data_IF_588072981516
#
_entry.id   IF_588072981516
#
_cell.length_a   1.000
_cell.length_b   1.000
_cell.length_c   1.000
_cell.angle_alpha   90.00
_cell.angle_beta   90.00
_cell.angle_gamma   90.00
#
_symmetry.space_group_name_H-M   'P 1'
#
loop_
_entity.id
_entity.type
_entity.pdbx_description
1 polymer ?
#
# COMPACT_ATOMS: atom_id res chain seq x y z
N UNK A 1 9.84 -29.16 4.53
CA UNK A 1 9.84 -27.79 5.17
C UNK A 1 9.56 -27.06 3.43
N UNK A 2 8.43 -25.70 3.24
CA UNK A 2 7.84 -25.46 2.61
C UNK A 2 8.94 -23.86 3.00
N UNK A 3 9.08 -23.54 1.90
CA UNK A 3 9.89 -21.92 1.57
C UNK A 3 9.20 -21.05 1.10
N UNK A 4 9.15 -19.49 1.36
CA UNK A 4 8.22 -18.78 1.08
C UNK A 4 9.12 -17.13 0.81
N UNK A 5 8.52 -16.40 -0.09
CA UNK A 5 9.81 -15.27 -0.25
C UNK A 5 8.56 -14.01 0.53
N UNK A 6 9.29 -13.64 1.86
CA UNK A 6 9.00 -12.24 2.16
C UNK A 6 9.82 -10.85 2.58
N UNK A 7 8.97 -9.63 2.40
CA UNK A 7 9.40 -8.30 2.32
C UNK A 7 10.69 -8.51 3.43
N UNK A 8 12.09 -7.58 2.80
CA UNK A 8 12.47 -7.06 3.80
C UNK A 8 12.20 -5.86 4.10
N UNK A 9 12.95 -5.30 4.83
CA UNK A 9 12.41 -3.54 5.31
C UNK A 9 13.06 -2.57 4.31
N UNK A 10 14.73 -3.07 3.85
CA UNK A 10 14.92 -2.36 2.57
C UNK A 10 13.97 -2.43 1.43
N UNK A 11 13.08 -3.51 1.01
CA UNK A 11 12.41 -3.25 -0.08
C UNK A 11 11.11 -2.46 0.33
N UNK A 12 10.68 -2.82 1.49
CA UNK A 12 9.60 -1.78 2.02
C UNK A 12 9.91 -0.15 1.85
N UNK A 13 11.13 0.00 2.06
CA UNK A 13 11.35 1.07 1.94
C UNK A 13 11.76 2.15 0.25
N UNK A 14 12.27 0.81 -0.38
CA UNK A 14 12.32 1.10 -1.87
C UNK A 14 10.97 1.48 -2.34
N UNK A 15 9.87 0.53 -2.53
CA UNK A 15 8.64 0.81 -2.61
C UNK A 15 7.97 1.99 -1.88
N UNK A 16 7.87 2.16 -0.90
CA UNK A 16 7.71 3.41 -0.31
C UNK A 16 8.04 4.82 -0.63
N UNK A 17 9.35 5.07 -1.17
CA UNK A 17 10.10 5.86 -1.14
C UNK A 17 9.47 6.28 -3.50
N UNK A 18 9.67 4.77 -3.81
CA UNK A 18 9.41 5.42 -5.23
C UNK A 18 7.69 5.56 -5.38
N UNK A 19 6.46 5.22 -4.35
CA UNK A 19 5.71 6.07 -4.35
C UNK A 19 5.08 7.07 -4.02
N UNK A 20 6.39 7.65 -3.09
CA UNK A 20 6.70 8.77 -2.35
C UNK A 20 6.70 9.92 -3.86
N UNK A 21 7.77 9.57 -4.54
CA UNK A 21 8.23 10.30 -5.27
C UNK A 21 7.63 10.34 -6.80
N UNK A 22 7.25 9.63 -7.18
CA UNK A 22 5.93 9.48 -7.98
C UNK A 22 4.41 10.77 -7.86
N UNK A 23 4.32 10.21 -6.23
CA UNK A 23 3.23 11.33 -5.96
C UNK A 23 4.05 12.95 -5.83
N UNK A 24 5.09 12.81 -5.69
CA UNK A 24 5.24 14.25 -5.41
C UNK A 24 5.50 15.22 -6.71
N UNK A 25 5.99 14.16 -7.68
CA UNK A 25 5.98 14.50 -9.49
C UNK A 25 4.73 14.70 -9.81
N UNK A 26 4.16 14.05 -9.56
CA UNK A 26 2.64 14.40 -10.32
C UNK A 26 1.68 15.98 -9.23
N UNK A 27 2.46 16.06 -8.27
CA UNK A 27 1.63 17.02 -7.28
C UNK A 27 -0.18 16.22 -6.07
N UNK A 28 0.38 14.45 -6.37
CA UNK A 28 -0.53 14.12 -5.86
C UNK A 28 -0.50 14.40 -4.33
N UNK A 29 -1.69 14.71 -3.40
CA UNK A 29 -1.69 14.28 -1.83
C UNK A 29 -2.32 12.67 -1.90
N UNK A 30 -1.52 12.30 -1.18
CA UNK A 30 -2.35 10.84 -1.03
C UNK A 30 -1.41 9.94 0.19
N UNK A 31 -1.89 8.61 0.56
CA UNK A 31 -1.38 7.91 1.77
C UNK A 31 -1.35 6.84 1.04
N UNK A 32 0.03 6.10 1.33
CA UNK A 32 0.35 5.27 1.08
C UNK A 32 0.84 4.02 2.13
N UNK A 33 0.65 2.79 1.90
CA UNK A 33 0.26 1.76 2.72
C UNK A 33 1.03 0.28 2.17
N UNK A 34 2.21 0.03 2.87
CA UNK A 34 2.62 -1.52 2.41
C UNK A 34 2.42 -2.49 3.10
N UNK A 35 1.97 -3.89 3.29
CA UNK A 35 1.96 -4.96 4.37
C UNK A 35 2.69 -5.70 4.04
N UNK A 36 2.31 -7.29 4.41
CA UNK A 36 2.77 -8.49 4.48
C UNK A 36 1.64 -9.19 3.65
N UNK A 37 1.99 -10.21 3.10
CA UNK A 37 0.58 -11.35 2.38
C UNK A 37 -0.12 -11.49 3.64
N UNK A 38 0.01 -11.48 4.99
CA UNK A 38 -0.91 -11.63 6.08
C UNK A 38 -1.77 -10.30 5.82
N UNK A 39 -1.43 -9.30 5.48
CA UNK A 39 -2.32 -7.83 4.93
C UNK A 39 -1.76 -7.21 6.69
N UNK A 40 -0.53 -7.22 7.22
CA UNK A 40 -0.06 -6.41 8.65
C UNK A 40 0.76 -5.39 7.73
N UNK A 41 0.22 -4.52 8.58
CA UNK A 41 0.77 -3.17 8.24
C UNK A 41 2.16 -3.30 8.29
N UNK A 42 3.05 -2.82 7.27
CA UNK A 42 4.75 -3.01 7.33
C UNK A 42 5.51 -1.50 7.18
N UNK A 43 4.80 -0.35 6.17
CA UNK A 43 5.37 0.91 6.61
C UNK A 43 4.08 1.86 5.55
N UNK A 44 3.55 3.15 6.25
CA UNK A 44 2.77 3.96 5.79
C UNK A 44 2.82 5.18 6.05
N UNK A 45 2.79 6.12 4.83
CA UNK A 45 3.11 7.35 5.10
C UNK A 45 1.72 7.63 4.18
N UNK A 46 1.23 9.33 5.34
CA UNK A 46 0.00 10.37 4.87
C UNK A 46 1.02 11.54 4.18
N UNK A 47 0.69 11.84 3.05
CA UNK A 47 1.41 13.28 2.45
C UNK A 47 0.29 14.14 2.98
N UNK A 48 1.32 15.38 2.72
CA UNK A 48 0.98 16.61 3.37
C UNK A 48 -0.37 17.05 2.39
N UNK A 49 -1.41 17.84 2.36
CA UNK A 49 -2.84 18.10 1.94
C UNK A 49 -3.62 16.61 1.69
N UNK A 50 -2.88 15.39 2.38
CA UNK A 50 -4.09 14.19 1.64
C UNK A 50 -4.94 14.27 2.92
N UNK A 51 -6.55 13.75 2.32
CA UNK A 51 -7.59 14.10 3.16
C UNK A 51 -7.16 12.70 4.16
N UNK A 52 -7.67 12.86 5.42
CA UNK A 52 -7.39 12.32 7.02
C UNK A 52 -7.62 10.36 6.61
N UNK A 53 -9.23 10.81 5.90
CA UNK A 53 -9.40 9.33 5.73
C UNK A 53 -9.04 8.58 4.76
N UNK A 54 -7.85 9.15 3.84
CA UNK A 54 -7.36 8.35 3.00
C UNK A 54 -5.81 7.17 4.03
N UNK A 55 -5.90 7.55 5.28
CA UNK A 55 -5.10 7.03 6.26
C UNK A 55 -5.82 5.71 6.25
N UNK A 56 -7.21 5.42 6.12
CA UNK A 56 -7.61 4.22 6.58
C UNK A 56 -7.58 3.64 5.32
N UNK A 57 -8.27 4.38 4.39
CA UNK A 57 -8.84 3.75 2.75
C UNK A 57 -7.31 2.94 2.36
N UNK A 58 -5.89 3.73 2.33
CA UNK A 58 -5.07 3.11 1.85
C UNK A 58 -4.37 1.73 2.37
N UNK A 59 -4.89 1.83 4.30
CA UNK A 59 -4.53 0.89 4.66
C UNK A 59 -5.35 -0.34 3.93
N UNK A 60 -6.52 -0.26 4.32
CA UNK A 60 -7.31 -1.71 4.06
C UNK A 60 -7.37 -1.93 2.23
N UNK A 61 -7.25 -0.66 1.18
CA UNK A 61 -6.62 -0.97 0.02
C UNK A 61 -5.47 -2.15 -0.33
N UNK A 62 -4.29 -2.04 0.39
CA UNK A 62 -3.63 -2.36 0.91
C UNK A 62 -3.34 -3.85 1.18
N UNK A 63 -4.19 -4.17 2.62
CA UNK A 63 -4.72 -5.28 2.90
C UNK A 63 -5.60 -6.38 2.31
N UNK A 64 -6.69 -5.82 1.13
CA UNK A 64 -7.58 -6.52 0.64
C UNK A 64 -6.32 -7.21 -0.77
N UNK A 65 -5.82 -6.23 -1.04
CA UNK A 65 -4.82 -6.75 -2.38
C UNK A 65 -3.77 -7.63 -2.14
N UNK A 66 -3.03 -7.62 -0.61
CA UNK A 66 -2.66 -8.81 0.38
C UNK A 66 -3.24 -9.99 0.13
N UNK A 67 -4.72 -9.83 0.78
CA UNK A 67 -5.41 -11.36 1.06
C UNK A 67 -6.14 -11.69 -0.09
N UNK A 68 -6.45 -10.81 -1.17
CA UNK A 68 -7.33 -11.51 -2.39
C UNK A 68 -6.26 -11.49 -3.59
N UNK A 69 -5.08 -11.34 -3.72
CA UNK A 69 -3.79 -11.59 -4.58
C UNK A 69 -3.98 -10.98 -5.97
N UNK A 70 -4.85 -10.01 -5.87
CA UNK A 70 -5.16 -9.14 -6.92
C UNK A 70 -5.70 -7.58 -6.49
N UNK A 71 -5.73 -7.35 -7.51
CA UNK A 71 -6.00 -5.09 -7.10
C UNK A 71 -7.11 -4.90 -6.48
N UNK A 72 -7.47 -4.38 -5.83
CA UNK A 72 -8.85 -4.48 -5.06
C UNK A 72 -10.28 -3.76 -5.93
N UNK A 73 -9.58 -3.18 -6.99
CA UNK A 73 -10.60 -2.15 -7.73
C UNK A 73 -11.58 -3.94 -8.84
N UNK A 74 -10.69 -4.61 -8.79
CA UNK A 74 -11.51 -5.71 -9.15
C UNK A 74 -12.52 -6.37 -8.13
N UNK A 75 -12.39 -6.25 -6.63
CA UNK A 75 -13.37 -6.22 -6.40
C UNK A 75 -14.73 -5.37 -6.14
N UNK A 76 -14.03 -3.88 -6.15
CA UNK A 76 -15.20 -3.05 -6.59
C UNK A 76 -16.03 -3.11 -7.81
N UNK A 77 -15.53 -3.55 -9.02
CA UNK A 77 -15.91 -3.78 -9.78
C UNK A 77 -17.61 -5.14 -10.08
N UNK A 78 -16.77 -5.66 -9.48
CA UNK A 78 -17.75 -7.06 -8.95
C UNK A 78 -19.45 -6.77 -8.56
N UNK A 79 -19.43 -5.67 -8.33
CA UNK A 79 -20.93 -5.08 -7.66
C UNK A 79 -21.62 -4.19 -8.52
#
# INVERSE_FOLDING_TARGET
>A
MKIKAVLTQTEVSLMLGAARDEAQANGWAVAIAVVDDGGHLLAFERLDDASPISSYISIEKARTSALGKRESKGYEEMV
#
